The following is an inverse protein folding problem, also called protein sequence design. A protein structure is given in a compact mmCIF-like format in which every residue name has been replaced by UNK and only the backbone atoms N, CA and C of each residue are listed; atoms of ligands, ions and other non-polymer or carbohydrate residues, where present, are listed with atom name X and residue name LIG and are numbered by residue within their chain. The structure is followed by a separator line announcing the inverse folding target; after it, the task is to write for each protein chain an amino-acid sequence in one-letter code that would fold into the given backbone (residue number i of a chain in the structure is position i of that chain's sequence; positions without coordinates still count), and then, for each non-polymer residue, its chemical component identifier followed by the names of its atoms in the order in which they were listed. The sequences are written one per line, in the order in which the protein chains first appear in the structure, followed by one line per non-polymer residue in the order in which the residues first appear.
data_IF_887005716222
#
_entry.id   IF_887005716222
#
_cell.length_a   1.000
_cell.length_b   1.000
_cell.length_c   1.000
_cell.angle_alpha   90.00
_cell.angle_beta   90.00
_cell.angle_gamma   90.00
#
_symmetry.space_group_name_H-M   'P 1'
#
loop_
_entity.id
_entity.type
_entity.pdbx_description
1 polymer ?
#
# COMPACT_ATOMS: atom_id res chain seq x y z
N UNK A 1 19.21 -9.60 -2.05
CA UNK A 1 18.97 -8.44 -1.76
C UNK A 1 18.48 -7.78 -2.63
N UNK A 2 17.40 -6.90 -3.03
CA UNK A 2 17.23 -6.05 -4.28
C UNK A 2 17.96 -4.59 -3.72
N UNK A 3 18.89 -4.02 -4.53
CA UNK A 3 19.65 -2.58 -4.70
C UNK A 3 18.54 -1.93 -4.68
N UNK A 4 18.35 -0.99 -3.82
CA UNK A 4 17.53 0.12 -3.55
C UNK A 4 16.24 0.17 -2.76
N UNK A 5 15.71 -1.25 -2.08
CA UNK A 5 14.59 -1.55 -1.43
C UNK A 5 14.89 -1.51 -0.28
N UNK A 6 14.35 -0.46 0.48
CA UNK A 6 14.14 -0.45 2.36
C UNK A 6 14.28 -1.62 2.80
N UNK A 7 14.76 -2.17 3.64
CA UNK A 7 14.72 -3.33 4.80
C UNK A 7 14.12 -2.26 5.62
N UNK A 8 13.94 -3.44 6.74
CA UNK A 8 13.40 -3.23 7.84
C UNK A 8 14.59 -3.54 9.09
N UNK A 9 15.08 -2.30 10.02
CA UNK A 9 16.47 -2.23 10.33
C UNK A 9 16.69 -2.76 11.48
N UNK A 10 15.26 -2.56 12.48
CA UNK A 10 14.80 -3.04 13.50
C UNK A 10 14.55 -4.47 14.03
N UNK A 11 14.84 -5.09 15.24
CA UNK A 11 14.17 -6.37 15.65
C UNK A 11 13.00 -6.37 15.65
N UNK A 12 12.50 -7.50 14.93
CA UNK A 12 10.91 -8.05 15.39
C UNK A 12 10.61 -8.11 16.21
N UNK A 13 9.27 -7.80 16.73
CA UNK A 13 9.35 -7.95 18.55
C UNK A 13 7.97 -9.06 17.81
N UNK A 14 7.73 -10.05 18.39
CA UNK A 14 6.38 -11.12 18.21
C UNK A 14 5.32 -10.87 19.05
N UNK A 15 4.23 -11.18 18.67
CA UNK A 15 3.26 -11.17 19.67
C UNK A 15 2.67 -10.03 19.50
N UNK A 16 1.52 -9.75 20.49
CA UNK A 16 0.60 -8.48 20.51
C UNK A 16 1.35 -7.41 20.72
N UNK A 17 1.64 -6.66 19.92
CA UNK A 17 2.44 -5.06 19.62
C UNK A 17 1.47 -4.01 20.88
N UNK A 18 0.13 -4.59 20.83
CA UNK A 18 -0.67 -3.16 21.50
C UNK A 18 -0.61 -3.37 23.13
N UNK A 19 -0.35 -4.24 23.56
CA UNK A 19 -0.12 -4.61 24.95
C UNK A 19 1.36 -3.68 25.16
N UNK A 20 2.30 -3.32 24.15
CA UNK A 20 3.54 -2.81 24.51
C UNK A 20 3.66 -1.64 24.97
N UNK A 21 4.87 -1.44 25.99
CA UNK A 21 4.88 0.13 26.13
C UNK A 21 5.20 1.08 25.16
N UNK A 22 4.07 2.08 25.18
CA UNK A 22 4.83 3.74 24.26
C UNK A 22 5.78 3.98 24.63
N UNK A 23 6.97 4.06 23.61
CA UNK A 23 8.17 5.33 24.53
C UNK A 23 8.03 6.74 23.78
N UNK A 24 7.75 7.79 24.19
CA UNK A 24 8.37 8.73 23.89
C UNK A 24 9.18 9.70 23.99
N UNK A 25 9.81 10.19 23.10
CA UNK A 25 10.91 11.29 22.46
C UNK A 25 10.14 12.46 22.52
N UNK A 26 10.60 13.85 22.89
CA UNK A 26 10.19 15.05 22.30
C UNK A 26 11.20 16.13 23.09
N UNK A 27 11.63 16.80 22.69
CA UNK A 27 12.02 18.06 23.01
C UNK A 27 10.67 19.14 24.11
N UNK A 28 10.05 19.13 24.24
CA UNK A 28 8.57 19.27 25.16
C UNK A 28 7.80 18.38 24.77
N UNK A 29 7.23 18.73 26.00
CA UNK A 29 5.82 18.44 26.26
C UNK A 29 4.86 18.87 27.30
N UNK A 30 3.47 19.51 26.63
CA UNK A 30 2.64 19.83 27.54
C UNK A 30 0.99 19.32 27.74
N UNK A 31 0.73 19.20 28.49
CA UNK A 31 -0.28 18.80 28.78
C UNK A 31 -1.29 19.09 29.96
N UNK A 32 -2.64 18.98 29.95
CA UNK A 32 -3.56 18.34 30.82
C UNK A 32 -4.33 17.45 31.21
N UNK A 33 -2.91 16.43 31.90
CA UNK A 33 -3.28 15.06 31.70
C UNK A 33 -4.84 15.02 32.59
N UNK A 34 -5.63 13.80 32.21
CA UNK A 34 -5.68 12.74 31.36
C UNK A 34 -6.09 13.51 29.45
N UNK A 35 -6.67 14.19 29.81
CA UNK A 35 -7.65 15.01 28.11
C UNK A 35 -6.63 15.32 26.94
N UNK A 36 -5.25 16.25 27.25
CA UNK A 36 -5.05 16.32 26.03
C UNK A 36 -3.47 16.54 26.29
N UNK A 37 -2.44 16.00 25.14
CA UNK A 37 -0.78 15.94 25.37
C UNK A 37 -0.79 16.57 24.21
N UNK A 38 0.21 17.84 24.30
CA UNK A 38 1.30 17.93 22.79
C UNK A 38 2.23 17.86 23.33
N UNK A 39 3.04 17.04 22.38
CA UNK A 39 4.69 16.85 21.82
C UNK A 39 5.32 17.61 20.64
N UNK A 40 6.23 18.30 20.87
CA UNK A 40 7.20 19.07 20.33
C UNK A 40 8.29 19.38 20.30
N UNK A 41 8.77 19.41 19.17
CA UNK A 41 10.43 19.45 18.46
C UNK A 41 10.82 17.67 18.53
N UNK A 42 11.49 17.66 17.20
CA UNK A 42 11.08 15.93 16.92
C UNK A 42 11.13 15.02 17.31
N UNK A 43 9.45 14.68 17.65
CA UNK A 43 8.71 13.99 18.42
C UNK A 43 8.81 12.37 17.60
N UNK A 44 9.60 11.50 18.78
CA UNK A 44 9.62 9.99 18.10
C UNK A 44 9.07 9.25 18.94
N UNK A 45 8.20 8.24 18.08
CA UNK A 45 7.12 7.35 19.47
C UNK A 45 7.33 5.93 18.74
N UNK A 46 7.44 5.27 19.63
CA UNK A 46 7.70 4.15 19.22
C UNK A 46 6.68 3.08 20.39
N UNK A 47 6.15 2.00 19.37
CA UNK A 47 5.57 0.93 20.14
C UNK A 47 6.03 -0.25 19.06
N UNK A 48 6.51 -1.36 19.67
CA UNK A 48 6.62 -2.45 19.09
C UNK A 48 7.39 -2.24 17.62
N UNK A 49 6.90 -2.79 16.83
CA UNK A 49 7.42 -2.84 15.46
C UNK A 49 6.91 -1.25 14.44
N UNK A 50 6.10 -0.53 15.12
CA UNK A 50 5.83 0.89 14.78
C UNK A 50 6.49 2.02 15.17
N UNK A 51 7.21 2.81 14.38
CA UNK A 51 7.49 4.33 15.24
C UNK A 51 7.28 5.02 14.01
N UNK A 52 6.42 6.23 14.44
CA UNK A 52 6.15 7.69 13.89
C UNK A 52 6.72 8.86 14.57
N UNK A 53 7.35 9.79 13.51
CA UNK A 53 8.34 10.96 13.51
C UNK A 53 7.21 11.93 13.04
N UNK A 54 7.69 13.34 13.78
CA UNK A 54 6.53 14.07 13.39
C UNK A 54 7.38 15.81 14.45
N UNK A 55 7.22 16.70 13.92
CA UNK A 55 7.50 17.72 14.32
C UNK A 55 6.63 18.33 14.84
N UNK A 56 5.58 17.83 15.26
CA UNK A 56 4.60 17.81 16.38
C UNK A 56 3.80 17.12 16.78
N UNK A 57 3.02 16.35 17.59
CA UNK A 57 1.79 15.26 18.19
C UNK A 57 1.36 15.96 19.36
N UNK A 58 0.22 15.64 18.78
CA UNK A 58 -0.95 15.88 19.73
C UNK A 58 -1.64 15.17 20.19
N UNK A 59 -2.22 14.37 20.93
CA UNK A 59 -3.28 13.79 21.59
C UNK A 59 -3.84 13.89 22.40
N UNK A 60 -5.14 13.49 21.95
CA UNK A 60 -6.24 13.81 22.75
C UNK A 60 -7.42 12.72 23.44
N UNK A 61 -7.54 12.83 24.31
CA UNK A 61 -8.60 12.02 24.99
C UNK A 61 -9.95 12.39 25.44
N UNK A 62 -10.88 11.95 24.96
CA UNK A 62 -12.36 12.41 24.92
C UNK A 62 -13.11 11.48 25.35
N UNK A 63 -13.89 11.39 26.92
CA UNK A 63 -14.92 10.10 26.80
C UNK A 63 -16.31 10.47 25.78
N UNK A 64 -16.87 9.38 25.05
CA UNK A 64 -17.87 9.48 24.57
C UNK A 64 -19.22 8.71 25.20
N UNK A 65 -20.28 9.28 24.81
CA UNK A 65 -21.10 9.16 25.65
C UNK A 65 -21.84 7.15 25.24
N UNK A 66 -21.85 6.54 26.10
CA UNK A 66 -22.09 5.04 25.68
C UNK A 66 -20.97 4.43 25.42
N UNK A 67 -19.69 4.70 25.56
CA UNK A 67 -18.36 4.04 25.31
C UNK A 67 -18.24 3.81 26.62
N UNK A 68 -17.55 2.49 27.07
CA UNK A 68 -16.47 2.00 28.41
C UNK A 68 -15.21 3.01 28.32
N UNK A 69 -14.45 2.97 27.51
CA UNK A 69 -13.30 3.46 27.21
C UNK A 69 -13.34 5.12 26.68
N UNK A 70 -12.44 6.11 26.83
CA UNK A 70 -12.23 7.06 26.09
C UNK A 70 -11.71 7.11 24.60
N UNK A 71 -12.47 7.45 23.88
CA UNK A 71 -11.72 8.00 22.64
C UNK A 71 -10.69 8.20 22.82
N UNK A 72 -9.47 7.97 22.40
CA UNK A 72 -7.62 8.46 21.96
C UNK A 72 -7.86 8.41 20.33
N UNK A 73 -7.14 9.90 20.35
CA UNK A 73 -6.74 10.27 18.93
C UNK A 73 -5.44 10.89 18.62
N UNK A 74 -4.85 10.76 18.19
CA UNK A 74 -3.14 11.45 17.34
C UNK A 74 -3.34 12.35 16.04
N UNK A 75 -2.79 13.21 16.17
CA UNK A 75 -2.54 14.16 15.16
C UNK A 75 -1.01 14.16 15.42
N UNK A 76 -0.62 13.94 13.92
CA UNK A 76 1.04 14.59 13.82
C UNK A 76 0.68 15.32 12.52
N UNK A 77 1.92 16.48 12.70
CA UNK A 77 1.65 17.36 11.72
C UNK A 77 3.58 17.56 11.43
N UNK A 78 3.48 18.15 10.34
CA UNK A 78 5.06 18.58 10.02
C UNK A 78 5.73 17.06 9.89
N UNK A 79 6.50 17.40 8.86
CA UNK A 79 7.29 16.11 8.36
C UNK A 79 7.19 14.63 8.89
N UNK A 80 6.02 14.54 9.18
CA UNK A 80 5.22 12.77 9.42
C UNK A 80 5.71 12.02 8.57
N UNK A 81 6.33 11.44 9.64
CA UNK A 81 7.12 10.44 8.74
C UNK A 81 6.95 8.67 9.65
N UNK A 82 6.00 7.83 9.25
CA UNK A 82 5.68 6.49 9.88
C UNK A 82 6.36 5.50 9.14
N UNK A 83 6.73 4.39 9.93
CA UNK A 83 7.25 3.21 9.31
C UNK A 83 7.39 2.26 10.65
N UNK A 84 6.75 1.17 9.73
CA UNK A 84 6.57 -0.51 10.65
C UNK A 84 7.52 -1.28 9.31
N UNK A 85 6.97 -2.50 9.91
CA UNK A 85 8.07 -3.87 9.60
C UNK A 85 7.84 -4.69 7.52
N UNK A 86 6.03 -3.55 7.23
CA UNK A 86 5.73 -3.67 6.06
C UNK A 86 5.54 -2.41 5.17
N UNK A 87 5.82 -1.21 6.07
CA UNK A 87 5.52 -0.18 5.16
C UNK A 87 5.91 1.28 5.85
N UNK A 88 6.51 2.03 4.93
CA UNK A 88 7.06 3.60 5.32
C UNK A 88 6.05 4.30 4.91
N UNK A 89 5.55 5.71 5.12
CA UNK A 89 4.95 6.17 5.13
C UNK A 89 5.49 7.83 5.18
N UNK A 90 5.28 8.74 4.96
CA UNK A 90 5.79 9.99 4.61
C UNK A 90 4.65 10.84 4.04
N UNK A 91 4.61 12.29 4.74
CA UNK A 91 3.56 12.98 4.51
C UNK A 91 3.54 14.73 5.25
N UNK A 92 2.62 15.92 5.22
CA UNK A 92 2.49 16.66 6.07
C UNK A 92 1.99 16.51 7.24
N UNK A 93 0.90 15.54 7.73
CA UNK A 93 -0.17 15.50 8.44
C UNK A 93 -0.57 14.22 8.64
N UNK A 94 -0.65 13.53 9.63
CA UNK A 94 -0.86 12.23 9.83
C UNK A 94 -2.22 12.59 11.17
N UNK A 95 -3.05 11.66 11.02
CA UNK A 95 -3.91 11.11 11.54
C UNK A 95 -4.60 10.19 11.74
N UNK A 96 -4.45 9.56 13.37
CA UNK A 96 -5.13 8.33 14.16
C UNK A 96 -5.65 8.17 15.45
N UNK A 97 -6.91 7.16 14.94
CA UNK A 97 -7.97 6.71 16.02
C UNK A 97 -7.45 5.72 16.62
N UNK A 98 -6.47 5.66 18.23
CA UNK A 98 -6.39 4.36 18.87
C UNK A 98 -6.96 3.65 18.66
N UNK A 99 -8.18 3.62 19.25
CA UNK A 99 -9.06 2.70 19.79
C UNK A 99 -9.84 1.83 18.67
N UNK A 100 -9.63 2.36 17.13
CA UNK A 100 -10.59 1.29 15.98
C UNK A 100 -9.31 1.33 15.15
N UNK A 101 -8.16 1.82 15.19
CA UNK A 101 -6.92 1.53 14.59
C UNK A 101 -7.40 2.27 13.21
N UNK A 102 -7.74 3.16 12.67
CA UNK A 102 -8.33 3.96 11.57
C UNK A 102 -7.22 5.13 11.79
N UNK A 103 -6.75 5.33 10.34
CA UNK A 103 -6.06 6.34 9.76
C UNK A 103 -5.66 7.24 8.90
N UNK A 104 -5.76 8.26 8.65
CA UNK A 104 -5.10 9.07 7.60
C UNK A 104 -4.27 10.10 7.44
N UNK A 105 -3.39 9.58 6.26
CA UNK A 105 -2.01 10.79 6.53
C UNK A 105 -2.43 11.44 4.65
N UNK A 106 -2.30 12.86 4.92
CA UNK A 106 -2.58 13.98 3.38
C UNK A 106 -1.09 13.74 3.21
N UNK A 107 -1.39 13.65 1.57
CA UNK A 107 -0.35 14.21 0.38
C UNK A 107 1.08 13.68 0.50
N UNK A 108 0.73 12.13 0.78
CA UNK A 108 1.60 11.20 1.38
C UNK A 108 2.50 10.40 0.30
N UNK A 109 3.54 10.16 0.54
CA UNK A 109 4.25 9.03 -0.17
C UNK A 109 4.34 7.62 0.48
N UNK A 110 4.21 6.58 -0.16
CA UNK A 110 4.17 5.31 0.55
C UNK A 110 5.28 4.34 -0.12
N UNK A 111 5.97 3.53 0.58
CA UNK A 111 6.67 2.43 0.16
C UNK A 111 6.85 1.15 0.94
N UNK A 112 6.82 0.13 0.07
CA UNK A 112 6.65 -1.28 0.83
C UNK A 112 7.83 -1.53 1.16
N UNK A 113 7.99 -2.19 2.24
CA UNK A 113 9.52 -2.65 3.09
C UNK A 113 9.14 -4.14 2.08
N UNK A 114 10.74 -4.55 2.29
CA UNK A 114 11.36 -5.65 1.81
C UNK A 114 10.86 -5.86 0.13
N UNK A 115 10.05 -5.38 -0.37
CA UNK A 115 9.62 -5.29 -1.47
C UNK A 115 9.52 -3.92 -2.61
N UNK A 116 9.63 -3.63 -4.07
CA UNK A 116 9.15 -3.08 -4.69
C UNK A 116 7.37 -2.26 -4.56
N UNK A 117 7.20 -1.42 -4.50
CA UNK A 117 6.31 -0.81 -4.78
C UNK A 117 6.06 0.85 -3.98
N UNK A 118 6.42 1.67 -4.85
CA UNK A 118 6.35 2.90 -4.31
C UNK A 118 4.99 3.76 -4.77
N UNK A 119 4.53 4.23 -3.95
CA UNK A 119 3.38 5.21 -4.42
C UNK A 119 3.16 6.58 -3.37
N UNK A 120 2.21 7.00 -4.08
CA UNK A 120 1.64 8.33 -3.49
C UNK A 120 0.24 8.52 -3.32
N UNK A 121 -0.64 9.45 -2.78
CA UNK A 121 -2.35 9.43 -2.71
C UNK A 121 -2.39 10.66 -2.17
N UNK A 122 -3.46 11.52 -2.93
CA UNK A 122 -3.67 12.55 -1.69
C UNK A 122 -3.94 12.51 -0.51
N UNK A 123 -4.60 11.52 0.17
CA UNK A 123 -5.03 10.88 1.53
C UNK A 123 -4.82 9.19 1.08
N UNK A 124 -4.15 8.52 2.19
CA UNK A 124 -3.92 7.85 2.60
C UNK A 124 -5.03 7.57 3.93
N UNK A 125 -6.12 6.47 3.65
CA UNK A 125 -6.64 5.76 4.85
C UNK A 125 -6.59 4.09 5.29
N UNK A 126 -6.58 4.11 6.41
CA UNK A 126 -6.67 2.36 7.15
C UNK A 126 -8.12 2.56 7.92
N UNK A 127 -8.38 1.10 7.03
CA UNK A 127 -9.69 0.71 8.24
C UNK A 127 -10.24 -0.45 8.77
N UNK A 128 -10.77 -0.63 9.57
CA UNK A 128 -11.33 -2.17 9.75
C UNK A 128 -10.43 -2.60 10.38
N UNK A 129 -9.65 -2.12 11.15
CA UNK A 129 -8.32 -2.76 11.95
C UNK A 129 -7.33 -3.10 11.46
N UNK A 130 -6.78 -2.23 10.07
CA UNK A 130 -5.76 -2.49 9.16
C UNK A 130 -6.70 -3.50 7.80
N UNK A 131 -7.66 -3.83 8.04
CA UNK A 131 -7.69 -4.69 6.97
C UNK A 131 -8.59 -4.04 5.60
N UNK A 132 -8.84 -2.46 5.32
CA UNK A 132 -8.74 -1.88 4.42
C UNK A 132 -8.01 -0.54 4.28
N UNK A 133 -6.54 -0.74 3.07
CA UNK A 133 -6.19 0.90 2.81
C UNK A 133 -6.48 1.44 1.92
N UNK A 134 -6.80 2.53 1.59
CA UNK A 134 -7.88 3.19 0.76
C UNK A 134 -6.89 4.55 0.25
N UNK A 135 -6.46 4.57 -0.77
CA UNK A 135 -5.27 5.78 -1.53
C UNK A 135 -6.75 6.76 -2.09
N UNK A 136 -7.05 8.00 -1.99
CA UNK A 136 -7.64 8.55 -2.76
C UNK A 136 -6.76 9.40 -3.86
N UNK A 137 -7.13 9.30 -5.15
CA UNK A 137 -6.06 10.31 -5.44
C UNK A 137 -4.87 9.22 -5.88
N UNK A 138 -4.83 8.03 -5.76
CA UNK A 138 -3.80 7.10 -5.54
C UNK A 138 -2.89 6.34 -6.73
N UNK A 139 -1.78 6.12 -6.26
CA UNK A 139 -0.32 5.97 -7.75
C UNK A 139 0.37 4.29 -7.10
N UNK A 140 0.59 3.96 -8.04
CA UNK A 140 1.22 2.76 -7.52
C UNK A 140 2.28 2.35 -8.70
N UNK A 141 3.47 1.88 -8.71
CA UNK A 141 4.09 1.05 -9.55
C UNK A 141 4.82 0.18 -8.84
N UNK A 142 5.57 -1.04 -9.83
CA UNK A 142 6.14 -1.93 -9.17
C UNK A 142 8.08 -1.70 -9.69
N UNK A 143 8.26 -0.65 -10.05
CA UNK A 143 9.69 -0.04 -10.20
C UNK A 143 10.40 0.07 -8.66
N UNK A 144 11.66 0.18 -9.23
CA UNK A 144 12.58 0.70 -8.04
C UNK A 144 12.23 2.03 -7.72
N UNK A 145 12.64 2.36 -6.48
CA UNK A 145 12.02 4.11 -5.89
C UNK A 145 12.81 4.63 -6.54
N UNK A 146 12.27 5.79 -7.37
CA UNK A 146 13.19 7.18 -8.23
C UNK A 146 13.07 6.25 -9.85
N UNK A 147 12.56 5.43 -10.07
CA UNK A 147 12.52 4.91 -12.11
C UNK A 147 10.66 5.14 -11.85
N UNK A 148 10.25 6.13 -12.30
CA UNK A 148 8.89 6.37 -13.36
C UNK A 148 8.55 5.90 -14.66
N UNK A 149 9.05 4.88 -14.69
CA UNK A 149 8.84 4.28 -16.23
C UNK A 149 7.28 3.56 -16.34
N UNK A 150 6.90 2.89 -15.33
CA UNK A 150 5.14 3.03 -15.46
C UNK A 150 4.79 3.08 -13.77
N UNK A 151 3.25 3.36 -14.24
CA UNK A 151 2.29 3.45 -12.96
C UNK A 151 1.26 3.28 -13.24
N UNK A 152 0.17 2.84 -12.42
CA UNK A 152 -1.00 3.00 -12.16
C UNK A 152 -1.60 3.73 -11.43
N UNK A 153 -2.19 4.52 -11.71
CA UNK A 153 -3.24 5.47 -10.78
C UNK A 153 -4.55 5.60 -11.27
N UNK A 154 -5.02 5.42 -9.70
CA UNK A 154 -6.09 5.63 -9.81
C UNK A 154 -7.72 6.39 -9.26
N UNK A 155 -8.65 7.29 -9.41
CA UNK A 155 -9.26 8.18 -8.89
C UNK A 155 -9.79 7.67 -6.99
N UNK A 156 -9.54 6.16 -6.55
CA UNK A 156 -9.74 5.10 -5.62
C UNK A 156 -8.84 3.84 -5.69
N UNK A 157 -8.33 3.81 -5.01
CA UNK A 157 -7.33 2.34 -5.02
C UNK A 157 -7.81 1.68 -3.25
N UNK A 158 -8.16 0.87 -3.19
CA UNK A 158 -8.97 0.03 -2.30
C UNK A 158 -8.09 -1.23 -2.13
N UNK A 159 -7.13 -1.70 -1.33
CA UNK A 159 -6.62 -2.89 -1.09
C UNK A 159 -7.51 -3.56 0.12
N UNK A 160 -8.08 -4.47 -0.22
CA UNK A 160 -8.60 -5.74 0.54
C UNK A 160 -7.26 -6.75 1.39
N UNK A 161 -7.11 -6.48 2.41
CA UNK A 161 -5.90 -7.45 2.95
C UNK A 161 -6.41 -8.77 2.97
N UNK A 162 -8.02 -8.99 3.55
CA UNK A 162 -8.08 -10.03 4.19
C UNK A 162 -8.17 -10.85 2.65
N UNK A 163 -9.02 -10.30 1.27
CA UNK A 163 -9.51 -10.82 0.52
C UNK A 163 -7.67 -11.14 -0.43
N UNK A 164 -7.13 -10.37 -0.34
CA UNK A 164 -5.55 -10.01 -0.99
C UNK A 164 -6.14 -9.46 -2.75
N UNK A 165 -7.10 -8.55 -2.50
CA UNK A 165 -7.16 -7.84 -3.62
C UNK A 165 -6.84 -6.28 -3.94
N UNK A 166 -6.46 -5.55 -4.98
CA UNK A 166 -6.60 -4.35 -5.35
C UNK A 166 -7.97 -4.42 -6.12
N UNK A 167 -8.65 -3.19 -5.79
CA UNK A 167 -9.82 -2.30 -6.62
C UNK A 167 -9.36 -1.02 -7.05
N UNK A 168 -9.42 -0.78 -7.96
CA UNK A 168 -8.67 0.36 -8.58
C UNK A 168 -10.09 1.01 -9.18
N UNK A 169 -10.63 2.18 -9.01
CA UNK A 169 -11.75 2.89 -9.37
C UNK A 169 -10.73 3.97 -10.42
N UNK A 170 -11.26 4.16 -12.07
CA UNK A 170 -11.11 5.18 -12.69
C UNK A 170 -9.58 4.65 -13.30
N UNK A 171 -8.91 3.75 -13.43
CA UNK A 171 -7.36 2.81 -13.37
C UNK A 171 -7.14 3.42 -14.79
N UNK A 172 -5.80 4.29 -14.99
CA UNK A 172 -5.04 4.44 -15.67
C UNK A 172 -3.76 4.07 -16.16
N UNK A 173 -3.07 2.95 -16.92
CA UNK A 173 -2.18 2.91 -17.04
C UNK A 173 -1.41 3.97 -17.74
N UNK A 174 -0.10 4.41 -17.07
CA UNK A 174 0.73 5.18 -17.59
C UNK A 174 2.27 4.70 -17.55
N UNK A 175 2.74 4.98 -18.66
CA UNK A 175 4.18 5.03 -19.11
C UNK A 175 4.69 6.14 -19.42
N UNK A 176 6.00 6.97 -18.23
CA UNK A 176 6.11 7.86 -17.84
C UNK A 176 5.08 8.95 -17.73
N UNK A 177 4.66 10.12 -17.99
CA UNK A 177 3.82 10.74 -17.89
C UNK A 177 2.27 10.20 -18.83
N UNK A 178 2.64 9.29 -19.80
CA UNK A 178 1.76 9.29 -21.10
C UNK A 178 0.47 8.15 -20.23
N UNK A 179 -0.91 8.57 -20.54
CA UNK A 179 -1.88 7.67 -20.23
C UNK A 179 -1.76 6.43 -21.71
N UNK A 180 -1.68 5.21 -21.28
CA UNK A 180 -1.82 4.20 -22.60
C UNK A 180 -2.79 3.22 -22.43
N UNK A 181 -3.60 2.97 -21.42
CA UNK A 181 -4.25 2.39 -20.88
C UNK A 181 -5.53 3.32 -19.76
N UNK A 182 -6.78 2.63 -20.22
CA UNK A 182 -8.08 3.00 -19.30
C UNK A 182 -9.06 2.54 -18.95
N UNK A 183 -9.53 2.09 -17.72
CA UNK A 183 -10.48 1.41 -17.11
C UNK A 183 -11.25 2.16 -16.16
N UNK A 184 -12.53 2.15 -16.51
CA UNK A 184 -13.60 2.78 -15.33
C UNK A 184 -13.29 1.83 -13.80
N UNK A 185 -12.93 0.56 -13.77
CA UNK A 185 -12.75 -0.57 -13.13
C UNK A 185 -11.64 -1.32 -13.04
N UNK A 186 -11.09 -1.93 -12.35
CA UNK A 186 -9.72 -2.66 -12.26
C UNK A 186 -9.74 -3.39 -11.24
N UNK A 187 -9.75 -4.68 -11.18
CA UNK A 187 -9.62 -5.21 -9.96
C UNK A 187 -8.09 -6.51 -9.91
N UNK A 188 -7.42 -6.64 -9.18
CA UNK A 188 -5.74 -6.64 -9.40
C UNK A 188 -5.83 -7.85 -7.78
N UNK A 189 -5.73 -8.98 -8.56
CA UNK A 189 -5.03 -10.13 -7.01
C UNK A 189 -3.94 -9.89 -6.93
N UNK A 190 -3.77 -9.30 -5.38
CA UNK A 190 -2.07 -8.45 -4.29
C UNK A 190 -1.62 -9.56 -3.77
N UNK A 191 -1.99 -10.87 -3.70
CA UNK A 191 -1.53 -11.72 -2.85
C UNK A 191 -1.64 -13.01 -3.11
N UNK A 192 -1.27 -14.72 -2.43
CA UNK A 192 -1.45 -15.43 -2.84
C UNK A 192 -2.92 -16.07 -2.95
N UNK A 193 -3.63 -15.62 -2.87
CA UNK A 193 -5.24 -16.42 -3.13
C UNK A 193 -5.22 -15.93 -4.80
N UNK A 194 -5.67 -17.88 -4.93
CA UNK A 194 -5.80 -18.00 -6.36
C UNK A 194 -7.13 -17.33 -7.20
N UNK A 195 -6.68 -16.21 -7.64
CA UNK A 195 -8.18 -16.03 -8.48
C UNK A 195 -7.96 -15.11 -9.68
N UNK A 196 -8.97 -15.06 -10.66
CA UNK A 196 -9.37 -14.45 -11.77
C UNK A 196 -9.30 -13.12 -11.80
N UNK A 197 -8.17 -12.65 -12.82
CA UNK A 197 -8.45 -11.27 -12.92
C UNK A 197 -7.04 -10.68 -13.88
N UNK A 198 -7.15 -9.32 -13.98
CA UNK A 198 -5.92 -9.13 -14.71
C UNK A 198 -5.26 -9.08 -13.94
N UNK A 199 -3.40 -9.21 -14.09
CA UNK A 199 -2.31 -9.34 -13.93
C UNK A 199 -1.58 -7.94 -14.01
N UNK A 200 -0.51 -6.89 -13.51
CA UNK A 200 -0.11 -5.88 -13.66
C UNK A 200 0.37 -6.32 -14.60
N UNK A 201 -0.13 -5.43 -15.26
CA UNK A 201 0.56 -4.77 -16.99
C UNK A 201 2.09 -5.00 -16.80
N UNK A 202 2.47 -4.97 -18.24
CA UNK A 202 3.85 -4.78 -17.94
C UNK A 202 4.33 -3.34 -19.80
N UNK A 203 4.82 -3.05 -19.51
CA UNK A 203 5.51 -2.07 -21.14
C UNK A 203 7.16 -1.96 -20.84
N UNK A 204 7.66 -2.07 -21.92
CA UNK A 204 9.01 -2.11 -22.16
C UNK A 204 8.84 -1.63 -23.35
N UNK A 205 10.44 -0.80 -23.65
CA UNK A 205 10.88 -0.15 -25.12
C UNK A 205 12.06 -1.16 -25.69
N UNK A 206 12.12 -1.48 -26.92
CA UNK A 206 13.05 -2.60 -27.18
C UNK A 206 13.64 -1.55 -28.53
N UNK A 207 14.87 -1.69 -29.31
CA UNK A 207 14.98 -0.61 -30.25
C UNK A 207 14.33 -1.54 -31.81
N UNK A 208 14.27 -3.43 -31.43
CA UNK A 208 13.59 -4.24 -32.31
C UNK A 208 12.18 -3.89 -32.46
N UNK A 209 11.50 -3.75 -31.48
CA UNK A 209 10.11 -3.58 -31.21
C UNK A 209 9.13 -2.36 -31.16
N UNK A 210 10.27 -1.31 -30.94
CA UNK A 210 9.88 -0.16 -30.28
C UNK A 210 9.21 -0.20 -28.70
N UNK A 211 7.84 0.22 -28.96
CA UNK A 211 6.36 0.31 -27.57
C UNK A 211 6.10 -1.21 -27.65
N UNK A 212 6.25 -1.88 -26.51
CA UNK A 212 5.76 -3.34 -26.43
C UNK A 212 4.94 -3.29 -24.96
N UNK A 213 3.83 -3.51 -25.14
CA UNK A 213 2.94 -3.68 -24.37
C UNK A 213 1.61 -5.02 -23.72
N UNK A 214 1.86 -5.23 -22.42
CA UNK A 214 1.68 -6.88 -22.18
C UNK A 214 -0.12 -6.05 -21.42
N UNK A 215 -1.12 -7.00 -21.22
CA UNK A 215 -2.03 -6.87 -20.43
C UNK A 215 -2.48 -8.59 -19.66
N UNK A 216 -1.76 -9.09 -19.21
CA UNK A 216 -1.78 -10.73 -18.72
C UNK A 216 -3.11 -10.68 -17.82
N UNK A 217 -4.34 -11.59 -18.10
CA UNK A 217 -5.00 -11.93 -17.61
C UNK A 217 -5.33 -13.41 -16.92
N UNK A 218 -4.96 -13.61 -15.92
CA UNK A 218 -5.37 -14.95 -15.04
C UNK A 218 -6.68 -15.51 -14.86
N UNK A 219 -6.69 -16.86 -15.60
CA UNK A 219 -7.58 -17.45 -15.03
C UNK A 219 -8.08 -18.86 -14.56
N UNK A 220 -8.11 -18.89 -13.39
CA UNK A 220 -8.53 -19.50 -12.29
C UNK A 220 -9.63 -20.42 -12.86
N UNK A 221 -9.69 -21.68 -13.77
CA UNK A 221 -10.45 -22.49 -14.01
C UNK A 221 -11.10 -23.44 -12.95
N UNK A 222 -10.09 -24.28 -12.30
CA UNK A 222 -10.06 -25.06 -11.09
C UNK A 222 -9.16 -24.66 -10.32
N UNK A 223 -9.40 -25.82 -8.66
CA UNK A 223 -8.16 -25.63 -7.35
C UNK A 223 -6.65 -26.14 -8.36
N UNK A 224 -6.86 -27.03 -9.55
CA UNK A 224 -6.05 -28.01 -10.22
C UNK A 224 -5.58 -27.27 -11.39
N UNK A 225 -6.22 -26.26 -11.97
CA UNK A 225 -6.57 -26.27 -13.39
C UNK A 225 -6.51 -24.44 -13.51
N UNK A 226 -5.44 -24.09 -14.06
CA UNK A 226 -5.53 -22.35 -14.43
C UNK A 226 -5.05 -22.15 -15.88
N UNK A 227 -5.30 -21.09 -16.25
CA UNK A 227 -4.84 -20.77 -17.65
C UNK A 227 -4.18 -18.71 -17.47
N UNK A 228 -3.49 -18.39 -18.44
CA UNK A 228 -2.73 -16.99 -17.90
C UNK A 228 -2.45 -16.70 -19.99
N UNK A 229 -3.70 -15.71 -20.18
CA UNK A 229 -3.96 -15.27 -21.03
C UNK A 229 -2.97 -13.84 -21.54
N UNK A 230 -1.94 -13.68 -22.45
CA UNK A 230 -1.49 -12.73 -22.35
C UNK A 230 -1.39 -11.54 -24.25
N UNK A 231 -2.53 -10.69 -23.88
CA UNK A 231 -2.28 -9.75 -25.60
C UNK A 231 -1.38 -9.15 -25.30
N UNK A 232 -0.88 -9.21 -26.22
CA UNK A 232 1.00 -8.45 -26.66
C UNK A 232 0.87 -7.66 -27.57
N UNK A 233 0.80 -6.45 -27.37
CA UNK A 233 1.05 -5.32 -28.04
C UNK A 233 2.13 -5.03 -28.80
N UNK A 234 2.82 -4.92 -30.32
CA UNK A 234 4.02 -4.30 -30.50
C UNK A 234 3.73 -3.43 -31.76
N UNK A 235 4.53 -2.15 -31.12
CA UNK A 235 4.07 -1.02 -31.98
C UNK A 235 4.72 -1.26 -33.45
N UNK A 236 5.80 -1.54 -34.03
CA UNK A 236 6.48 -1.95 -34.94
C UNK A 236 5.59 -2.67 -36.12
N UNK A 237 5.36 -3.94 -35.43
CA UNK A 237 4.45 -5.10 -36.40
C UNK A 237 2.89 -4.48 -36.27
N UNK A 238 2.22 -3.75 -35.78
CA UNK A 238 1.09 -3.02 -35.86
C UNK A 238 -0.18 -4.50 -35.23
N UNK A 239 0.05 -5.48 -34.75
CA UNK A 239 -0.55 -6.40 -34.44
C UNK A 239 -0.16 -7.04 -33.04
N UNK A 240 -1.17 -7.50 -32.63
CA UNK A 240 -1.48 -8.34 -31.12
C UNK A 240 -0.95 -10.11 -31.62
N UNK A 241 0.00 -9.94 -30.53
CA UNK A 241 0.01 -11.34 -30.26
C UNK A 241 -0.35 -11.89 -29.04
N UNK A 242 -0.73 -13.11 -29.11
CA UNK A 242 -1.42 -13.68 -28.42
C UNK A 242 -0.38 -14.51 -27.51
N UNK A 243 -0.32 -14.67 -26.04
CA UNK A 243 0.78 -15.48 -25.59
C UNK A 243 -0.28 -16.17 -24.48
N UNK A 244 -0.52 -17.41 -24.95
CA UNK A 244 -1.62 -18.53 -24.04
C UNK A 244 -0.33 -19.51 -23.12
N UNK A 245 -0.79 -19.48 -21.54
CA UNK A 245 -0.04 -20.56 -21.09
C UNK A 245 -1.40 -21.23 -20.07
N UNK A 246 -1.13 -22.48 -20.40
CA UNK A 246 -2.25 -23.73 -19.87
C UNK A 246 -1.17 -24.26 -18.40
N UNK A 247 -1.98 -24.23 -17.52
CA UNK A 247 -1.31 -25.01 -15.90
C UNK A 247 -2.40 -25.88 -15.61
N UNK A 248 -1.89 -27.91 -15.22
CA UNK A 248 -2.40 -28.00 -15.16
C UNK A 248 -1.77 -28.98 -14.19
N UNK A 249 -1.96 -29.25 -12.87
CA UNK A 249 -1.71 -30.40 -11.94
C UNK A 249 -2.70 -31.20 -11.44
N UNK A 250 -2.30 -32.71 -11.86
CA UNK A 250 -3.02 -34.02 -11.60
C UNK A 250 -2.97 -34.15 -9.96
N UNK A 251 -4.16 -33.93 -8.99
CA UNK A 251 -4.19 -34.40 -7.98
C UNK A 251 -3.50 -36.17 -8.15
N UNK A 252 -2.14 -35.84 -6.86
CA UNK A 252 -1.79 -37.16 -6.85
C UNK A 252 -2.70 -37.72 -5.74
N UNK A 253 -3.00 -38.76 -5.98
CA UNK A 253 -4.15 -39.43 -5.24
C UNK A 253 -3.06 -39.88 -4.19
N UNK A 254 -2.85 -39.57 -2.88
CA UNK A 254 -2.29 -40.40 -2.21
C UNK A 254 -2.90 -41.22 -1.27
N UNK A 255 -2.33 -42.58 -1.95
CA UNK A 255 -2.66 -44.07 -1.71
C UNK A 255 -2.32 -44.58 -0.24
#
# INVERSE_FOLDING_TARGET
MHVGVPSYDRPLVQGDTNDLPVTINADHAKGDYPDDAVFTGSVDIMQGNSRLQADEVQLHQKEAPGQPEPVRTVDALGNVHYDDNQVILKGPKGWANLNTKDTNVWEGDYQMVGRQGPGKADLMKQRGENRYTILDNGSFTSCLPGSDTWSVVGSEIIHDREEQVAEIWNARFKVGPVPIFYSPYLQLPVGDKRRSGFLIPNAKYTTTNYFEFYLPYYWNIAPNMDATITPHYMHRRGNIMWENEFRYSPRRALA
#
